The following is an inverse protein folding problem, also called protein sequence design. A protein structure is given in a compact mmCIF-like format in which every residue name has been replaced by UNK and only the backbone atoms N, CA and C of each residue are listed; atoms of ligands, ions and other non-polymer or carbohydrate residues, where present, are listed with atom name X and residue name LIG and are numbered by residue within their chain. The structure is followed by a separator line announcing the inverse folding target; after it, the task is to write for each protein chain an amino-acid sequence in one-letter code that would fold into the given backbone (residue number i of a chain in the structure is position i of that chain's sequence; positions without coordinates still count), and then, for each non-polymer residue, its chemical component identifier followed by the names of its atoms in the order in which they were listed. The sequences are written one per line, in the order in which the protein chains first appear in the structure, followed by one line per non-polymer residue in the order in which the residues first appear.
data_IF_032297155272
#
_entry.id   IF_032297155272
#
_cell.length_a   1.000
_cell.length_b   1.000
_cell.length_c   1.000
_cell.angle_alpha   90.00
_cell.angle_beta   90.00
_cell.angle_gamma   90.00
#
_symmetry.space_group_name_H-M   'P 1'
#
loop_
_entity.id
_entity.type
_entity.pdbx_description
1 polymer ?
#
# COMPACT_ATOMS: atom_id res chain seq x y z
N UNK A 1 23.00 13.35 16.20
CA UNK A 1 22.42 12.21 15.53
C UNK A 1 21.58 11.63 16.85
N UNK A 2 21.28 12.77 17.85
CA UNK A 2 19.95 12.29 19.03
C UNK A 2 18.58 12.77 18.52
N UNK A 3 18.69 13.92 17.06
CA UNK A 3 16.85 14.37 16.78
C UNK A 3 16.24 13.55 16.07
N UNK A 4 16.96 11.93 15.81
CA UNK A 4 16.15 11.53 15.13
C UNK A 4 15.47 9.90 16.19
N UNK A 5 15.62 10.16 17.31
CA UNK A 5 15.45 8.88 18.40
C UNK A 5 13.65 9.10 18.27
N UNK A 6 12.91 10.58 18.47
CA UNK A 6 11.54 10.58 18.63
C UNK A 6 10.65 9.77 17.08
N UNK A 7 11.08 10.43 16.22
CA UNK A 7 10.86 9.57 14.92
C UNK A 7 10.79 7.99 14.53
N UNK A 8 11.94 7.37 15.03
CA UNK A 8 12.03 5.98 15.47
C UNK A 8 11.02 5.17 16.09
N UNK A 9 11.08 5.79 17.39
CA UNK A 9 10.05 5.38 18.64
C UNK A 9 8.25 5.53 18.19
N UNK A 10 8.21 6.59 17.15
CA UNK A 10 6.89 6.77 16.61
C UNK A 10 6.21 5.72 16.63
N UNK A 11 6.54 4.66 15.71
CA UNK A 11 5.85 3.81 15.74
C UNK A 11 5.56 2.57 16.62
N UNK A 12 6.00 2.77 18.29
CA UNK A 12 5.81 1.88 19.56
C UNK A 12 4.41 2.62 20.14
N UNK A 13 3.64 3.87 19.47
CA UNK A 13 2.63 4.25 19.99
C UNK A 13 1.45 3.72 19.01
N UNK A 14 1.36 2.65 18.20
CA UNK A 14 0.56 1.64 17.48
C UNK A 14 0.63 0.86 18.17
N UNK A 15 -0.97 0.14 18.33
CA UNK A 15 -0.92 -1.20 18.53
C UNK A 15 -0.06 -2.50 18.20
N UNK A 16 0.06 -3.66 19.18
CA UNK A 16 0.73 -3.93 18.60
C UNK A 16 0.86 -5.38 17.12
N UNK A 17 -0.74 -5.35 16.74
CA UNK A 17 -1.17 -6.05 15.89
C UNK A 17 -1.00 -5.29 14.26
N UNK A 18 -0.75 -4.18 14.73
CA UNK A 18 -0.44 -2.76 13.28
C UNK A 18 1.27 -2.94 13.07
N UNK A 19 1.18 -3.33 14.11
CA UNK A 19 3.53 -2.98 14.23
C UNK A 19 3.91 -4.06 13.14
N UNK A 20 3.42 -5.15 12.98
CA UNK A 20 3.80 -6.23 12.12
C UNK A 20 3.42 -6.18 10.80
N UNK A 21 2.66 -5.27 10.17
CA UNK A 21 2.47 -4.28 9.19
C UNK A 21 3.68 -2.94 8.27
N UNK A 22 3.17 -2.38 9.31
CA UNK A 22 4.18 -0.74 9.87
C UNK A 22 5.62 -1.53 9.59
N UNK A 23 6.11 -2.80 10.22
CA UNK A 23 7.55 -3.18 9.98
C UNK A 23 7.44 -3.87 8.36
N UNK A 24 6.94 -4.19 7.82
CA UNK A 24 6.97 -4.56 6.29
C UNK A 24 7.10 -4.10 5.43
N UNK A 25 8.30 -4.32 4.77
CA UNK A 25 8.54 -3.63 3.40
C UNK A 25 8.07 -3.72 2.33
N UNK A 26 7.54 -5.34 2.59
CA UNK A 26 7.02 -6.20 1.52
C UNK A 26 5.68 -5.37 0.23
N UNK A 27 4.60 -4.74 0.89
CA UNK A 27 3.95 -4.05 -0.53
C UNK A 27 4.21 -2.95 -1.04
N UNK A 28 5.57 -2.01 -0.21
CA UNK A 28 6.41 -1.05 -1.05
C UNK A 28 7.36 -1.85 -1.93
N UNK A 29 8.21 -3.04 -1.77
CA UNK A 29 8.87 -3.87 -2.95
C UNK A 29 7.97 -4.34 -3.93
N UNK A 30 6.67 -4.78 -3.73
CA UNK A 30 5.97 -5.24 -4.53
C UNK A 30 5.09 -4.20 -5.34
N UNK A 31 5.05 -3.24 -5.01
CA UNK A 31 4.22 -2.16 -5.51
C UNK A 31 6.07 -1.34 -6.95
N UNK A 32 6.25 -1.53 -5.79
CA UNK A 32 7.76 -0.68 -7.15
C UNK A 32 8.04 -1.68 -8.19
N UNK A 33 8.02 -3.25 -7.53
CA UNK A 33 8.52 -4.38 -8.71
C UNK A 33 7.35 -4.23 -9.77
N UNK A 34 5.90 -3.98 -9.54
CA UNK A 34 5.14 -3.38 -10.91
C UNK A 34 4.93 -2.41 -11.04
N UNK A 35 5.61 -1.52 -11.10
CA UNK A 35 5.98 -0.69 -11.10
C UNK A 35 6.92 -0.09 -12.41
N UNK A 36 8.01 -0.88 -12.17
CA UNK A 36 9.17 -1.29 -13.31
C UNK A 36 8.59 -1.92 -14.11
N UNK A 37 7.86 -3.24 -14.17
CA UNK A 37 7.50 -3.94 -15.00
C UNK A 37 6.69 -3.20 -16.11
N UNK A 38 5.71 -2.58 -15.39
CA UNK A 38 4.66 -1.57 -16.57
C UNK A 38 5.13 -0.46 -16.52
N UNK A 39 6.30 0.26 -16.37
CA UNK A 39 6.99 1.06 -17.06
C UNK A 39 8.14 0.18 -18.19
N UNK A 40 8.56 -0.46 -18.00
CA UNK A 40 9.32 -1.33 -19.19
C UNK A 40 8.96 -1.71 -20.41
N UNK A 41 7.37 -1.77 -20.18
CA UNK A 41 6.65 -2.05 -21.30
C UNK A 41 6.55 -1.00 -22.50
N UNK A 42 6.45 0.21 -21.04
CA UNK A 42 5.94 0.99 -22.43
C UNK A 42 6.70 1.86 -22.90
N UNK A 43 8.30 2.09 -22.29
CA UNK A 43 9.50 2.23 -22.93
C UNK A 43 10.11 3.73 -23.17
N UNK A 44 9.28 4.63 -23.42
CA UNK A 44 9.86 5.70 -23.66
C UNK A 44 7.98 6.47 -23.10
N UNK A 45 7.45 7.59 -22.69
CA UNK A 45 6.75 7.97 -22.40
C UNK A 45 6.59 9.74 -22.85
N UNK A 46 5.53 10.15 -23.54
CA UNK A 46 5.54 11.28 -24.38
C UNK A 46 5.29 12.66 -23.34
N UNK A 47 4.68 12.83 -22.01
CA UNK A 47 5.31 13.74 -20.91
C UNK A 47 4.84 13.28 -19.99
N UNK A 48 4.80 13.75 -18.84
CA UNK A 48 5.23 13.38 -17.50
C UNK A 48 3.44 12.77 -16.94
N UNK A 49 2.56 13.83 -17.65
CA UNK A 49 0.69 13.16 -17.08
C UNK A 49 0.54 12.06 -17.84
N UNK A 50 1.47 11.40 -18.48
CA UNK A 50 1.21 9.81 -19.15
C UNK A 50 1.70 9.07 -18.24
N UNK A 51 2.75 9.13 -17.01
CA UNK A 51 3.28 8.28 -16.38
C UNK A 51 2.54 8.41 -14.95
N UNK A 52 2.12 9.54 -14.64
CA UNK A 52 1.18 10.08 -13.63
C UNK A 52 -0.12 9.18 -13.59
N UNK A 53 -0.50 9.17 -15.00
CA UNK A 53 -1.77 8.23 -15.36
C UNK A 53 -1.53 7.20 -15.02
N UNK A 54 -0.79 6.25 -15.61
CA UNK A 54 0.21 4.58 -15.48
C UNK A 54 -0.11 4.87 -13.76
N UNK A 55 0.65 5.66 -13.39
CA UNK A 55 1.12 5.22 -11.95
C UNK A 55 -0.35 5.46 -11.34
N UNK A 56 -0.87 6.34 -11.11
CA UNK A 56 -2.25 6.75 -10.72
C UNK A 56 -3.04 5.02 -10.37
N UNK A 57 -3.44 4.74 -12.08
CA UNK A 57 -4.07 3.34 -12.46
C UNK A 57 -3.31 2.31 -11.83
N UNK A 58 -2.25 2.34 -11.48
CA UNK A 58 -1.55 0.90 -10.79
C UNK A 58 -1.54 1.02 -9.56
N UNK A 59 -1.99 2.39 -8.94
CA UNK A 59 -2.00 2.45 -7.20
C UNK A 59 -3.84 1.93 -6.61
N UNK A 60 -4.42 2.51 -7.80
CA UNK A 60 -6.05 2.27 -7.72
C UNK A 60 -6.41 0.64 -7.59
N UNK A 61 -5.94 -0.06 -8.72
CA UNK A 61 -5.54 -1.57 -8.83
C UNK A 61 -4.81 -2.02 -7.01
N UNK A 62 -3.76 -1.31 -7.15
CA UNK A 62 -3.55 -1.64 -5.54
C UNK A 62 -4.04 -1.40 -4.27
N UNK A 63 -4.94 -0.47 -4.57
CA UNK A 63 -5.81 -0.07 -3.34
C UNK A 63 -6.69 -0.91 -2.90
N UNK A 64 -7.38 -1.35 -4.07
CA UNK A 64 -8.72 -2.04 -3.93
C UNK A 64 -8.29 -3.68 -3.18
N UNK A 65 -7.12 -3.96 -2.95
CA UNK A 65 -6.49 -5.07 -2.55
C UNK A 65 -6.08 -5.13 -1.26
N UNK A 66 -5.18 -4.47 -1.09
CA UNK A 66 -4.41 -4.10 0.25
C UNK A 66 -5.29 -2.60 1.15
N UNK A 67 -6.35 -1.93 0.51
CA UNK A 67 -6.89 -0.66 1.44
C UNK A 67 -7.70 -1.61 2.67
N UNK A 68 -7.67 -0.58 3.57
CA UNK A 68 -8.84 -1.35 4.84
C UNK A 68 -9.94 -2.25 4.09
N UNK A 69 -10.38 -3.17 4.46
CA UNK A 69 -11.50 -4.03 3.69
C UNK A 69 -12.31 -2.89 4.20
N UNK A 70 -13.40 -3.13 2.77
CA UNK A 70 -14.92 -2.44 3.44
C UNK A 70 -15.30 -2.65 4.33
N UNK A 71 -15.57 -1.60 5.69
CA UNK A 71 -15.79 -1.88 6.95
C UNK A 71 -17.69 -2.50 7.20
N UNK A 72 -17.78 -2.87 6.00
CA UNK A 72 -19.26 -3.72 6.31
C UNK A 72 -19.03 -5.17 4.99
N UNK A 73 -17.86 -5.50 5.23
CA UNK A 73 -17.77 -6.94 4.83
C UNK A 73 -17.95 -8.21 6.26
N UNK A 74 -17.29 -7.41 7.41
CA UNK A 74 -17.27 -8.20 8.98
C UNK A 74 -18.63 -8.46 9.20
N UNK A 75 -19.56 -7.91 9.23
CA UNK A 75 -21.18 -7.89 9.36
C UNK A 75 -22.04 -9.22 8.70
N UNK A 76 -21.46 -9.80 7.56
CA UNK A 76 -22.09 -10.40 6.60
C UNK A 76 -21.82 -12.20 7.23
N UNK A 77 -20.67 -12.59 7.60
CA UNK A 77 -20.56 -13.95 8.10
C UNK A 77 -21.17 -14.15 9.36
N UNK A 78 -21.39 -13.19 9.57
CA UNK A 78 -22.32 -13.55 11.67
C UNK A 78 -23.54 -14.15 11.28
N UNK A 79 -24.49 -13.35 10.03
CA UNK A 79 -25.78 -13.55 9.71
C UNK A 79 -25.92 -14.94 8.78
N UNK A 80 -24.82 -15.91 8.57
CA UNK A 80 -24.73 -17.16 7.75
C UNK A 80 -24.93 -18.64 8.74
N UNK A 81 -24.81 -18.32 9.77
CA UNK A 81 -24.99 -19.53 10.64
C UNK A 81 -25.78 -18.87 12.09
N UNK A 82 -26.99 -19.42 11.52
CA UNK A 82 -28.34 -19.27 12.06
C UNK A 82 -29.37 -19.23 11.01
#
# INVERSE_FOLDING_TARGET
MDDAEPDVLAYMTFPREHRAKLHSTNPNERLNGEIKRRTEVVGIFPNDEAIVRLVGALLLEQNDVYGPLPVCKAKLNVLRQR
#
